data_IF_216788757219
#
_entry.id   IF_216788757219
#
_cell.length_a   1.000
_cell.length_b   1.000
_cell.length_c   1.000
_cell.angle_alpha   90.00
_cell.angle_beta   90.00
_cell.angle_gamma   90.00
#
_symmetry.space_group_name_H-M   'P 1'
#
loop_
_entity.id
_entity.type
_entity.pdbx_description
1 polymer ?
#
# COMPACT_ATOMS: atom_id res chain seq x y z
N UNK A 1 0.97 8.22 -63.88
CA UNK A 1 0.34 7.06 -63.25
C UNK A 1 0.72 6.90 -61.67
N UNK A 2 0.00 7.69 -60.94
CA UNK A 2 0.32 7.85 -59.39
C UNK A 2 0.33 6.88 -58.69
N UNK A 3 1.33 5.98 -57.81
CA UNK A 3 1.07 5.38 -56.79
C UNK A 3 1.70 5.70 -55.16
N UNK A 4 1.50 6.75 -54.94
CA UNK A 4 2.77 7.15 -53.37
C UNK A 4 1.67 7.65 -51.91
N UNK A 5 0.57 7.73 -52.00
CA UNK A 5 -0.37 7.57 -50.90
C UNK A 5 -0.62 6.36 -50.43
N UNK A 6 -0.93 5.20 -50.66
CA UNK A 6 -1.23 4.17 -49.73
C UNK A 6 0.00 3.15 -49.00
N UNK A 7 1.58 3.34 -49.56
CA UNK A 7 2.20 3.07 -48.80
C UNK A 7 2.41 3.72 -47.33
N UNK A 8 2.58 5.05 -47.63
CA UNK A 8 2.64 6.47 -46.57
C UNK A 8 1.43 5.78 -45.47
N UNK A 9 0.52 5.66 -46.15
CA UNK A 9 -1.11 5.27 -44.61
C UNK A 9 -0.46 3.85 -44.09
N UNK A 10 0.11 2.59 -44.94
CA UNK A 10 0.35 1.84 -44.35
C UNK A 10 1.54 1.94 -43.22
N UNK A 11 2.38 2.81 -43.49
CA UNK A 11 3.65 3.00 -42.77
C UNK A 11 3.01 3.83 -41.44
N UNK A 12 1.99 4.87 -41.45
CA UNK A 12 1.41 5.51 -40.83
C UNK A 12 0.73 4.52 -39.46
N UNK A 13 0.04 3.38 -40.00
CA UNK A 13 -0.90 2.45 -39.60
C UNK A 13 -0.10 1.68 -38.57
N UNK A 14 1.21 1.29 -39.34
CA UNK A 14 2.20 0.63 -38.33
C UNK A 14 2.99 0.28 -37.27
N UNK A 15 3.15 2.62 -38.22
CA UNK A 15 4.13 3.26 -36.78
C UNK A 15 3.01 3.60 -35.29
N UNK A 16 1.53 3.68 -35.51
CA UNK A 16 0.74 3.75 -34.71
C UNK A 16 0.27 2.42 -33.88
N UNK A 17 0.44 1.56 -34.95
CA UNK A 17 0.44 -0.34 -33.64
C UNK A 17 1.40 -0.51 -32.82
N UNK A 18 2.42 -0.07 -33.23
CA UNK A 18 3.84 -0.13 -32.01
C UNK A 18 4.51 0.61 -30.94
N UNK A 19 3.43 1.60 -30.66
CA UNK A 19 2.99 2.67 -29.70
C UNK A 19 2.00 2.05 -28.64
N UNK A 20 1.81 0.57 -28.71
CA UNK A 20 1.35 0.11 -27.73
C UNK A 20 2.37 0.08 -26.33
N UNK A 21 2.15 1.16 -25.15
CA UNK A 21 3.15 1.22 -24.13
C UNK A 21 2.80 0.25 -23.39
N UNK A 22 3.73 -0.92 -23.06
CA UNK A 22 3.52 -1.47 -22.25
C UNK A 22 3.24 -1.15 -20.54
N UNK A 23 2.66 -0.66 -20.02
CA UNK A 23 2.91 -0.25 -19.14
C UNK A 23 2.43 -1.36 -18.00
N UNK A 24 3.81 -1.80 -17.71
CA UNK A 24 4.25 -3.05 -16.06
C UNK A 24 3.96 -2.62 -15.06
N UNK A 25 3.03 -3.42 -14.59
CA UNK A 25 2.97 -3.02 -12.73
C UNK A 25 4.12 -2.93 -12.26
N UNK A 26 4.53 -2.07 -11.31
CA UNK A 26 5.94 -2.25 -10.46
C UNK A 26 5.39 -3.51 -9.61
N UNK A 27 6.69 -4.55 -9.95
CA UNK A 27 6.60 -6.11 -9.44
C UNK A 27 7.79 -5.17 -8.27
N UNK A 28 7.34 -6.04 -7.13
CA UNK A 28 8.90 -6.09 -6.11
C UNK A 28 8.43 -7.22 -5.51
N UNK A 29 10.17 -8.31 -5.85
CA UNK A 29 10.02 -9.43 -5.37
C UNK A 29 10.46 -9.80 -3.82
N UNK A 30 10.34 -10.87 -2.86
CA UNK A 30 10.83 -10.85 -2.01
C UNK A 30 12.43 -11.23 -1.98
N UNK A 31 13.21 -10.64 -1.17
CA UNK A 31 14.18 -11.35 -1.17
C UNK A 31 14.55 -12.39 0.13
N UNK A 32 15.66 -13.49 0.30
CA UNK A 32 15.86 -14.31 1.41
C UNK A 32 16.21 -13.84 2.39
N UNK A 33 15.59 -13.51 3.25
CA UNK A 33 16.14 -13.01 4.98
C UNK A 33 17.55 -13.98 5.45
N UNK A 34 18.86 -13.35 5.33
CA UNK A 34 20.14 -13.82 5.75
C UNK A 34 20.76 -13.05 7.12
N UNK A 35 19.90 -12.43 7.94
CA UNK A 35 20.53 -12.00 9.14
C UNK A 35 19.10 -12.06 10.12
N UNK A 36 19.42 -12.53 11.56
CA UNK A 36 18.94 -12.63 12.47
C UNK A 36 18.50 -10.99 12.95
N UNK A 37 18.01 -10.44 12.67
CA UNK A 37 17.11 -8.84 12.88
C UNK A 37 16.31 -8.76 13.75
N UNK A 38 16.30 -8.11 14.51
CA UNK A 38 15.23 -7.82 15.30
C UNK A 38 13.97 -6.88 14.70
N UNK A 39 12.89 -7.21 14.83
CA UNK A 39 11.89 -6.07 13.67
C UNK A 39 11.29 -4.81 14.44
N UNK A 40 11.90 -4.90 16.22
CA UNK A 40 11.61 -3.87 16.88
C UNK A 40 12.97 -2.96 16.73
N UNK A 41 14.10 -2.70 16.32
CA UNK A 41 15.06 -2.20 15.73
C UNK A 41 15.20 -1.32 14.45
N UNK A 42 14.58 0.21 15.05
CA UNK A 42 14.84 1.06 14.23
C UNK A 42 15.80 1.38 13.46
N UNK A 43 17.34 0.77 13.69
CA UNK A 43 18.77 0.82 13.02
C UNK A 43 19.09 -0.28 12.10
N UNK A 44 17.48 -1.39 12.20
CA UNK A 44 17.88 -2.56 10.71
C UNK A 44 18.19 -2.33 9.90
N UNK A 45 19.14 -2.40 9.26
CA UNK A 45 19.52 -2.12 7.59
C UNK A 45 18.65 -3.56 6.71
N UNK A 46 17.86 -2.79 6.01
CA UNK A 46 17.55 -3.80 4.52
C UNK A 46 18.59 -3.47 3.53
N UNK A 47 18.63 -4.61 3.04
CA UNK A 47 19.49 -4.24 1.91
C UNK A 47 18.48 -3.61 0.86
N UNK A 48 19.71 -2.79 -0.31
CA UNK A 48 18.66 -1.87 -0.99
C UNK A 48 18.02 -2.84 -2.42
N UNK A 49 18.41 -3.97 -2.26
CA UNK A 49 18.14 -4.96 -3.24
C UNK A 49 16.37 -5.57 -2.44
N UNK A 50 16.31 -5.08 -1.55
CA UNK A 50 14.95 -5.44 -0.87
C UNK A 50 14.01 -4.38 -1.00
N UNK A 51 14.49 -3.41 -1.36
CA UNK A 51 13.56 -1.87 -0.79
C UNK A 51 12.95 -1.41 -2.46
N UNK A 52 11.74 -0.74 -2.45
CA UNK A 52 11.37 -0.22 -3.62
C UNK A 52 10.61 1.62 -2.93
N UNK A 53 10.81 1.89 -3.94
CA UNK A 53 10.05 3.65 -3.78
C UNK A 53 9.29 3.25 -4.74
N UNK A 54 8.08 3.50 -4.00
CA UNK A 54 6.94 4.27 -4.34
C UNK A 54 6.74 5.07 -5.30
N UNK A 55 6.74 5.24 -6.78
CA UNK A 55 6.33 6.49 -7.80
C UNK A 55 6.16 7.51 -7.00
N UNK A 56 6.39 9.03 -7.15
CA UNK A 56 5.72 10.00 -6.79
C UNK A 56 5.33 10.36 -5.31
N UNK A 57 5.69 9.60 -4.67
CA UNK A 57 4.88 9.23 -3.19
C UNK A 57 6.84 9.27 -2.00
N UNK A 58 6.86 9.61 -1.00
CA UNK A 58 8.01 9.28 -0.21
C UNK A 58 7.83 8.62 0.75
N UNK A 59 7.56 7.50 -0.32
CA UNK A 59 7.17 5.63 0.57
C UNK A 59 8.40 4.86 -0.11
N UNK A 60 9.27 4.23 0.93
CA UNK A 60 9.72 3.38 0.41
C UNK A 60 9.04 1.79 1.04
N UNK A 61 8.75 0.99 0.45
CA UNK A 61 8.41 -0.47 0.66
C UNK A 61 9.48 -1.62 0.57
N UNK A 62 9.91 -2.42 1.56
CA UNK A 62 10.53 -3.57 1.18
C UNK A 62 9.73 -4.93 1.79
N UNK A 63 10.40 -5.96 1.14
CA UNK A 63 9.77 -7.73 1.15
C UNK A 63 11.01 -8.31 1.35
N UNK A 64 11.16 -9.08 2.41
CA UNK A 64 11.90 -10.19 2.84
C UNK A 64 11.15 -11.54 3.70
N UNK A 65 11.38 -13.06 2.93
CA UNK A 65 10.73 -14.09 3.87
C UNK A 65 11.83 -14.42 4.34
N UNK A 66 11.44 -15.81 5.29
CA UNK A 66 12.56 -16.61 5.86
C UNK A 66 11.90 -18.27 5.58
N UNK A 67 10.74 -18.55 4.69
CA UNK A 67 9.79 -19.86 4.24
C UNK A 67 8.93 -19.68 5.50
N UNK A 68 8.85 -19.17 6.30
CA UNK A 68 7.57 -19.38 7.36
C UNK A 68 7.27 -18.07 7.53
N UNK A 69 8.03 -16.95 7.31
CA UNK A 69 7.41 -15.56 7.80
C UNK A 69 7.67 -14.65 6.95
N UNK A 70 6.53 -13.82 6.20
CA UNK A 70 6.87 -12.46 5.23
C UNK A 70 7.02 -10.87 5.92
N UNK A 71 8.14 -10.56 5.58
CA UNK A 71 8.32 -9.33 6.55
C UNK A 71 8.57 -7.94 5.54
N UNK A 72 7.54 -7.00 6.05
CA UNK A 72 7.54 -5.96 5.42
C UNK A 72 8.06 -5.29 6.19
N UNK A 73 8.97 -4.11 5.23
CA UNK A 73 9.46 -2.84 5.68
C UNK A 73 8.30 -1.95 4.58
N UNK A 74 7.73 -0.59 5.84
CA UNK A 74 7.31 0.30 5.30
C UNK A 74 8.00 1.41 5.94
N UNK A 75 8.91 2.82 5.16
CA UNK A 75 9.39 3.80 5.36
C UNK A 75 8.44 4.89 4.69
N UNK A 76 8.33 6.12 5.55
CA UNK A 76 7.33 7.28 4.80
C UNK A 76 8.02 8.26 5.63
N UNK A 77 9.00 9.18 4.28
CA UNK A 77 10.13 10.23 4.43
C UNK A 77 9.41 11.47 5.18
N UNK A 78 8.29 11.69 4.51
CA UNK A 78 7.43 12.79 5.06
C UNK A 78 6.54 12.91 6.01
N UNK A 79 6.29 13.60 7.01
CA UNK A 79 5.14 14.12 7.73
C UNK A 79 3.54 13.82 7.44
N UNK A 80 3.67 14.91 5.94
CA UNK A 80 1.73 14.48 5.84
C UNK A 80 1.51 12.87 5.21
N UNK A 81 2.79 12.28 4.57
CA UNK A 81 2.45 10.80 4.88
C UNK A 81 2.48 10.00 6.02
N UNK A 82 3.28 10.17 7.09
CA UNK A 82 3.64 9.25 8.01
C UNK A 82 1.92 9.54 8.96
N UNK A 83 1.49 10.88 8.86
CA UNK A 83 0.23 10.93 9.54
C UNK A 83 -0.93 10.33 8.58
N UNK A 84 -0.60 10.55 7.41
CA UNK A 84 -1.75 9.95 6.70
C UNK A 84 -2.12 8.52 6.87
N UNK A 85 -0.75 7.78 6.53
CA UNK A 85 -0.91 6.60 7.02
C UNK A 85 -1.53 6.16 8.66
N UNK A 86 -0.74 6.85 9.74
CA UNK A 86 -1.51 6.61 11.27
C UNK A 86 -2.70 7.20 11.48
N UNK A 87 -3.26 7.96 10.29
CA UNK A 87 -4.72 8.29 10.83
C UNK A 87 -5.75 7.20 9.51
N UNK A 88 -5.41 6.72 8.55
CA UNK A 88 -5.80 5.76 7.83
C UNK A 88 -6.00 4.53 7.91
N UNK A 89 -4.69 4.33 8.38
CA UNK A 89 -3.94 2.87 8.33
C UNK A 89 -3.23 2.35 7.03
N UNK A 90 -2.43 1.63 7.05
CA UNK A 90 -2.01 0.58 5.81
C UNK A 90 -2.59 -0.58 5.71
N UNK A 91 -3.16 -1.23 4.86
CA UNK A 91 -3.92 -2.83 4.71
C UNK A 91 -2.74 -3.30 3.65
N UNK A 92 -2.58 -4.21 4.17
CA UNK A 92 -1.74 -5.41 3.39
C UNK A 92 -2.22 -6.52 2.92
N UNK A 93 -2.49 -6.52 1.31
CA UNK A 93 -3.45 -7.60 1.19
C UNK A 93 -2.46 -8.73 0.37
N UNK A 94 -2.80 -10.03 0.64
CA UNK A 94 -2.23 -11.07 0.72
C UNK A 94 -3.01 -12.48 -0.01
N UNK A 95 -2.40 -13.23 -0.94
CA UNK A 95 -3.07 -14.01 -2.18
C UNK A 95 -2.21 -15.13 -2.20
N UNK A 96 -2.40 -16.12 -1.71
CA UNK A 96 -1.63 -17.45 -1.73
C UNK A 96 -1.69 -18.07 -2.70
N UNK A 97 -2.51 -17.57 -3.77
CA UNK A 97 -2.30 -18.39 -4.81
C UNK A 97 -1.42 -17.55 -5.80
N UNK A 98 -0.88 -16.45 -5.47
CA UNK A 98 -0.23 -15.10 -5.93
C UNK A 98 -0.71 -14.72 -7.18
N UNK A 99 -2.13 -13.98 -6.98
CA UNK A 99 -3.39 -13.68 -7.66
C UNK A 99 -3.27 -12.12 -6.70
N UNK A 100 -4.16 -11.72 -7.52
CA UNK A 100 -4.62 -9.93 -6.72
C UNK A 100 -5.86 -9.96 -6.14
N UNK A 101 -5.83 -11.04 -5.60
CA UNK A 101 -7.29 -10.98 -4.56
C UNK A 101 -7.56 -10.40 -3.63
N UNK A 102 -7.91 -9.36 -3.18
CA UNK A 102 -8.01 -8.72 -1.76
C UNK A 102 -9.37 -9.37 -0.84
N UNK A 103 -9.12 -10.76 -0.26
CA UNK A 103 -9.46 -11.12 0.20
C UNK A 103 -9.48 -11.59 2.11
N UNK A 104 -7.90 -11.66 2.19
CA UNK A 104 -7.26 -11.61 3.11
C UNK A 104 -6.54 -10.69 3.44
N UNK A 105 -6.49 -9.63 4.25
CA UNK A 105 -5.34 -8.76 4.23
C UNK A 105 -5.34 -8.43 6.13
N UNK A 106 -4.13 -7.11 6.12
CA UNK A 106 -3.65 -6.86 7.52
C UNK A 106 -3.55 -5.64 7.30
N UNK A 107 -4.86 -4.87 8.21
CA UNK A 107 -4.73 -3.43 8.63
C UNK A 107 -3.70 -3.31 10.21
N UNK A 108 -2.66 -2.31 9.64
CA UNK A 108 -1.86 -1.65 10.88
C UNK A 108 -1.51 -0.11 10.21
N UNK A 109 -1.54 0.75 11.12
CA UNK A 109 -2.37 0.97 12.56
C UNK A 109 -3.82 0.92 11.85
N UNK A 110 -4.86 0.48 13.07
CA UNK A 110 -6.32 0.89 12.54
C UNK A 110 -6.79 2.06 12.28
N UNK A 111 -5.39 3.15 12.73
CA UNK A 111 -5.64 4.12 12.88
C UNK A 111 -6.93 5.09 13.54
N UNK A 112 -7.51 6.04 12.97
CA UNK A 112 -9.44 6.76 13.85
C UNK A 112 -10.09 5.99 12.71
N UNK A 113 -10.88 5.41 12.70
CA UNK A 113 -12.13 4.58 12.61
C UNK A 113 -12.88 6.02 12.09
N UNK A 114 -12.90 6.23 10.50
CA UNK A 114 -14.32 6.70 10.04
C UNK A 114 -15.35 6.25 10.90
N UNK A 115 -16.04 6.97 11.67
CA UNK A 115 -17.32 7.00 12.12
C UNK A 115 -18.37 6.96 11.05
N UNK A 116 -18.30 6.01 9.93
CA UNK A 116 -18.98 5.96 8.82
C UNK A 116 -20.75 6.68 9.08
N UNK A 117 -20.66 7.74 9.80
CA UNK A 117 -22.64 8.14 9.74
C UNK A 117 -22.46 9.30 9.22
N UNK A 118 -23.87 9.71 8.64
CA UNK A 118 -23.98 10.74 8.31
C UNK A 118 -24.30 12.03 9.26
N UNK A 119 -23.75 12.85 9.20
CA UNK A 119 -23.68 13.97 10.42
C UNK A 119 -25.36 14.09 10.67
N UNK A 120 -25.39 14.02 11.98
CA UNK A 120 -26.54 14.40 12.59
C UNK A 120 -27.26 15.38 12.78
N UNK A 121 -28.07 15.69 12.18
CA UNK A 121 -28.30 17.81 11.97
C UNK A 121 -28.69 18.22 13.51
N UNK A 122 -28.11 19.07 13.98
CA UNK A 122 -28.62 19.35 14.93
C UNK A 122 -28.02 18.79 16.31
N UNK A 123 -26.93 18.07 16.39
CA UNK A 123 -26.66 17.84 17.53
C UNK A 123 -25.31 18.52 17.58
N UNK A 124 -25.28 19.41 18.97
CA UNK A 124 -23.95 20.09 19.15
C UNK A 124 -22.88 18.84 19.77
N UNK A 125 -22.04 18.56 18.59
CA UNK A 125 -21.48 17.63 19.78
C UNK A 125 -20.38 18.52 20.59
N UNK A 126 -20.46 17.23 21.82
CA UNK A 126 -19.89 18.00 23.04
C UNK A 126 -18.50 17.92 22.14
N UNK A 127 -17.54 18.81 22.67
CA UNK A 127 -16.14 18.60 22.10
C UNK A 127 -15.80 17.74 23.11
N UNK A 128 -15.63 16.37 22.40
CA UNK A 128 -15.00 15.61 23.58
C UNK A 128 -13.73 15.44 24.14
N UNK A 129 -13.98 14.98 25.71
CA UNK A 129 -13.07 14.98 26.21
C UNK A 129 -11.35 14.94 25.46
N UNK A 130 -10.72 15.66 25.38
CA UNK A 130 -9.13 15.94 24.54
C UNK A 130 -8.56 14.91 24.93
N UNK A 131 -8.23 14.64 26.29
CA UNK A 131 -7.96 13.40 26.71
C UNK A 131 -8.54 12.23 26.53
N UNK A 132 -9.58 11.71 26.48
CA UNK A 132 -9.78 10.44 26.03
C UNK A 132 -10.01 10.80 24.55
N UNK A 133 -9.85 11.41 23.87
CA UNK A 133 -9.74 11.59 22.36
C UNK A 133 -8.27 11.11 21.55
N UNK A 134 -7.21 11.30 22.83
CA UNK A 134 -5.85 10.95 22.90
C UNK A 134 -5.54 10.05 22.78
N UNK A 135 -6.31 9.21 24.39
CA UNK A 135 -6.19 7.84 24.61
C UNK A 135 -6.45 6.82 23.51
N UNK A 136 -7.66 7.02 22.97
CA UNK A 136 -8.03 6.18 21.73
C UNK A 136 -7.64 6.15 20.44
N UNK A 137 -6.35 7.39 20.62
CA UNK A 137 -6.11 7.71 19.21
C UNK A 137 -4.42 6.45 19.21
N UNK A 138 -4.01 6.67 20.73
CA UNK A 138 -3.50 5.66 20.54
C UNK A 138 -3.27 4.38 21.10
N UNK A 139 -3.93 4.18 21.70
CA UNK A 139 -5.21 2.36 21.66
C UNK A 139 -5.06 2.16 20.26
N UNK A 140 -5.38 2.79 19.42
CA UNK A 140 -5.24 2.71 18.07
C UNK A 140 -4.49 2.14 16.78
N UNK A 141 -3.49 2.94 17.63
CA UNK A 141 -2.02 3.09 16.73
C UNK A 141 -1.10 1.56 17.09
N UNK A 142 -1.20 0.97 18.25
CA UNK A 142 -0.81 -0.41 18.33
C UNK A 142 -1.63 -1.67 17.65
N UNK A 143 -2.81 -1.40 17.17
CA UNK A 143 -3.98 -2.34 16.92
C UNK A 143 -3.80 -2.91 15.96
N UNK A 144 -3.99 -4.20 15.17
CA UNK A 144 -3.89 -4.56 14.59
C UNK A 144 -5.24 -5.17 13.90
N UNK A 145 -6.12 -4.75 12.58
CA UNK A 145 -6.56 -5.68 12.67
C UNK A 145 -6.65 -6.56 11.22
N UNK A 146 -7.87 -7.87 11.58
CA UNK A 146 -7.61 -8.91 10.29
C UNK A 146 -8.58 -8.72 9.37
N UNK A 147 -8.08 -8.41 8.22
CA UNK A 147 -9.57 -8.54 7.67
C UNK A 147 -9.60 -9.92 6.25
N UNK A 148 -10.43 -10.62 7.02
CA UNK A 148 -10.39 -11.71 6.34
C UNK A 148 -11.91 -11.70 5.55
N UNK A 149 -11.98 -13.02 4.64
CA UNK A 149 -13.17 -12.87 4.29
C UNK A 149 -14.30 -13.64 5.15
N UNK A 150 -15.65 -12.40 4.86
CA UNK A 150 -16.41 -12.85 5.84
C UNK A 150 -16.53 -14.33 6.14
N UNK A 151 -17.16 -14.85 7.11
CA UNK A 151 -17.84 -16.21 6.75
C UNK A 151 -19.18 -15.60 5.99
N UNK A 152 -19.78 -15.87 4.64
CA UNK A 152 -20.82 -16.21 4.12
C UNK A 152 -20.75 -17.62 3.90
N UNK A 153 -21.21 -18.00 5.11
CA UNK A 153 -22.42 -18.83 4.96
C UNK A 153 -23.44 -19.08 4.23
#
# INVERSE_FOLDING_TARGET
MEKPKLYQLTMVIFLLLTYSIVAGEPTLNSSWRSSSMTIADTNSVWPISAQYTIDDKPIIIGLQNDGSNLYLLLKAEDRDTQMMIMRGGLTVWLDSKGGKNKKFGIRYPVGMRRRQGPPTEGTERPMGDPEKMRAQIESNMDSIEIIGPSENN
#
